data_IF_268219288156
#
_entry.id   IF_268219288156
#
_cell.length_a   1.000
_cell.length_b   1.000
_cell.length_c   1.000
_cell.angle_alpha   90.00
_cell.angle_beta   90.00
_cell.angle_gamma   90.00
#
_symmetry.space_group_name_H-M   'P 1'
#
loop_
_entity.id
_entity.type
_entity.pdbx_description
1 polymer ?
#
# COMPACT_ATOMS: atom_id res chain seq x y z
N UNK A 1 -4.46 18.50 -6.16
CA UNK A 1 -3.29 17.96 -6.23
C UNK A 1 -4.22 16.12 -6.03
N UNK A 2 -5.01 16.41 -4.75
CA UNK A 2 -6.12 14.67 -4.17
C UNK A 2 -6.75 14.82 -5.39
N UNK A 3 -7.62 15.94 -5.11
CA UNK A 3 -8.65 14.99 -7.25
C UNK A 3 -8.35 15.18 -8.52
N UNK A 4 -7.50 15.80 -8.99
CA UNK A 4 -6.66 15.10 -9.83
C UNK A 4 -6.12 13.45 -10.13
N UNK A 5 -5.39 13.58 -8.54
CA UNK A 5 -4.99 11.58 -8.69
C UNK A 5 -5.93 11.12 -8.75
N UNK A 6 -7.14 11.14 -7.42
CA UNK A 6 -8.23 10.40 -7.61
C UNK A 6 -8.81 10.37 -9.09
N UNK A 7 -9.05 11.38 -10.03
CA UNK A 7 -9.61 11.40 -11.06
C UNK A 7 -8.94 10.58 -12.08
N UNK A 8 -7.87 10.83 -11.98
CA UNK A 8 -6.77 9.73 -13.05
C UNK A 8 -6.85 8.28 -12.31
N UNK A 9 -7.03 8.04 -11.13
CA UNK A 9 -7.63 6.74 -10.61
C UNK A 9 -8.19 5.87 -10.88
N UNK A 10 -9.66 6.73 -10.99
CA UNK A 10 -11.03 6.09 -11.48
C UNK A 10 -11.42 6.09 -12.76
N UNK A 11 -10.29 7.03 -13.51
CA UNK A 11 -10.44 6.45 -14.64
C UNK A 11 -9.09 5.42 -15.20
N UNK A 12 -7.85 5.07 -14.83
CA UNK A 12 -7.27 3.96 -14.55
C UNK A 12 -8.48 2.36 -14.21
N UNK A 13 -9.34 3.05 -13.22
CA UNK A 13 -10.19 1.97 -12.86
C UNK A 13 -10.78 1.16 -13.66
N UNK A 14 -11.76 2.49 -14.43
CA UNK A 14 -12.67 1.89 -15.47
C UNK A 14 -11.92 1.33 -17.30
N UNK A 15 -11.14 1.78 -16.91
CA UNK A 15 -10.25 1.68 -18.44
C UNK A 15 -9.55 0.18 -18.15
N UNK A 16 -9.07 -0.37 -16.96
CA UNK A 16 -8.31 -1.50 -16.52
C UNK A 16 -9.41 -2.07 -16.44
N UNK A 17 -10.13 -3.58 -17.37
CA UNK A 17 -10.27 -4.54 -16.88
C UNK A 17 -9.83 -5.41 -15.81
N UNK A 18 -9.02 -5.00 -15.10
CA UNK A 18 -7.99 -5.38 -13.71
C UNK A 18 -8.82 -4.96 -12.67
N UNK A 19 -10.17 -5.61 -12.31
CA UNK A 19 -11.10 -5.74 -10.96
C UNK A 19 -10.05 -6.15 -9.88
N UNK A 20 -8.55 -6.52 -10.31
CA UNK A 20 -7.60 -7.65 -8.88
C UNK A 20 -7.14 -6.73 -8.46
N UNK A 21 -6.38 -5.59 -8.91
CA UNK A 21 -5.73 -4.60 -7.98
C UNK A 21 -5.66 -3.10 -7.65
N UNK A 22 -7.40 -2.73 -8.02
CA UNK A 22 -7.43 -1.53 -7.45
C UNK A 22 -8.92 -2.30 -7.21
N UNK A 23 -9.20 -1.31 -5.56
CA UNK A 23 -10.40 -1.82 -4.49
C UNK A 23 -11.26 -0.76 -4.51
N UNK A 24 -12.39 -0.98 -4.62
CA UNK A 24 -13.41 0.32 -3.99
C UNK A 24 -13.50 0.13 -2.48
N UNK A 25 -13.88 0.84 -1.91
CA UNK A 25 -14.46 0.72 -0.36
C UNK A 25 -15.35 -0.61 -0.07
N UNK A 26 -16.49 -0.66 -0.75
CA UNK A 26 -17.12 -1.23 -1.04
C UNK A 26 -16.88 -2.65 -1.09
N UNK A 27 -16.33 -3.24 -2.38
CA UNK A 27 -15.25 -4.08 -2.28
C UNK A 27 -14.14 -4.60 -1.51
N UNK A 28 -13.67 -3.66 -1.15
CA UNK A 28 -12.81 -3.75 0.39
C UNK A 28 -13.87 -4.38 1.47
N UNK A 29 -14.53 -3.93 1.72
CA UNK A 29 -15.11 -4.28 2.92
C UNK A 29 -16.27 -5.78 2.89
N UNK A 30 -16.46 -5.96 1.47
CA UNK A 30 -17.03 -6.97 1.10
C UNK A 30 -15.90 -8.55 1.08
N UNK A 31 -14.76 -8.07 0.71
CA UNK A 31 -13.59 -8.98 0.98
C UNK A 31 -13.32 -9.17 2.30
N UNK A 32 -13.39 -7.89 3.38
CA UNK A 32 -12.99 -8.31 4.45
C UNK A 32 -14.04 -9.23 5.54
N UNK A 33 -15.09 -8.86 5.38
CA UNK A 33 -16.19 -9.84 5.78
C UNK A 33 -16.38 -11.14 4.90
N UNK A 34 -16.05 -11.52 3.80
CA UNK A 34 -15.48 -12.70 3.69
C UNK A 34 -14.54 -13.54 3.96
N UNK A 35 -13.26 -12.89 3.91
CA UNK A 35 -12.06 -13.60 4.92
C UNK A 35 -12.61 -13.60 6.57
N UNK A 36 -13.28 -12.88 6.91
CA UNK A 36 -13.16 -13.22 8.26
C UNK A 36 -14.23 -14.34 8.35
N UNK A 37 -15.68 -14.59 7.54
CA UNK A 37 -16.55 -15.43 7.69
C UNK A 37 -15.70 -17.12 7.20
N UNK A 38 -14.88 -16.68 6.47
CA UNK A 38 -13.80 -17.94 6.09
C UNK A 38 -12.95 -18.59 7.46
N UNK A 39 -12.46 -17.47 7.96
CA UNK A 39 -11.67 -17.88 8.99
C UNK A 39 -12.47 -18.63 9.99
N UNK A 40 -13.19 -18.29 10.44
CA UNK A 40 -14.53 -18.66 11.23
C UNK A 40 -14.60 -19.94 11.29
N UNK A 41 -14.93 -20.11 9.88
CA UNK A 41 -15.67 -21.52 9.22
C UNK A 41 -14.89 -22.56 9.08
N UNK A 42 -13.41 -22.00 9.08
CA UNK A 42 -12.08 -22.60 9.27
C UNK A 42 -11.82 -23.24 10.37
N UNK A 43 -12.01 -22.50 11.60
CA UNK A 43 -11.74 -22.74 13.41
C UNK A 43 -12.78 -22.96 13.69
N UNK A 44 -13.96 -23.50 12.94
CA UNK A 44 -15.13 -24.02 13.85
C UNK A 44 -15.26 -25.64 12.87
N UNK A 45 -14.01 -25.96 12.37
CA UNK A 45 -14.29 -27.26 11.48
C UNK A 45 -15.17 -27.72 10.34
N UNK A 46 -15.91 -26.13 9.76
CA UNK A 46 -16.67 -26.49 9.15
C UNK A 46 -16.13 -26.79 7.22
N UNK A 47 -17.03 -27.23 6.58
CA UNK A 47 -16.39 -27.57 5.24
C UNK A 47 -16.25 -26.28 4.08
N UNK A 48 -15.27 -25.99 3.83
CA UNK A 48 -14.76 -24.50 2.89
C UNK A 48 -15.00 -24.99 1.56
N UNK A 49 -15.57 -24.01 0.74
CA UNK A 49 -15.81 -24.14 -0.37
C UNK A 49 -14.56 -23.75 -1.53
N UNK A 50 -14.65 -24.33 -2.54
CA UNK A 50 -12.90 -24.06 -3.25
C UNK A 50 -12.85 -22.42 -3.28
N UNK A 51 -14.09 -21.59 -3.49
CA UNK A 51 -13.81 -20.05 -3.54
C UNK A 51 -12.93 -19.59 -1.89
N UNK A 52 -13.30 -19.96 -0.66
CA UNK A 52 -12.61 -19.80 0.49
C UNK A 52 -11.44 -20.15 0.36
N UNK A 53 -11.29 -21.36 0.47
CA UNK A 53 -9.73 -22.06 0.30
C UNK A 53 -8.76 -21.00 -0.21
N UNK A 54 -9.21 -20.65 -1.49
CA UNK A 54 -8.45 -19.31 -2.55
C UNK A 54 -8.06 -18.21 -1.61
N UNK A 55 -9.55 -17.82 -0.44
CA UNK A 55 -9.51 -16.65 -0.47
C UNK A 55 -8.51 -16.59 1.18
N UNK A 56 -8.14 -17.90 1.89
CA UNK A 56 -7.03 -18.08 2.71
C UNK A 56 -5.93 -18.17 2.62
N UNK A 57 -5.73 -18.72 1.80
CA UNK A 57 -4.90 -18.57 0.32
C UNK A 57 -3.96 -17.31 0.52
N UNK A 58 -4.76 -16.12 -0.47
CA UNK A 58 -4.46 -14.81 -0.46
C UNK A 58 -4.75 -14.19 0.42
N UNK A 59 -5.58 -13.78 1.47
CA UNK A 59 -5.56 -13.25 2.75
C UNK A 59 -5.25 -13.82 3.44
N UNK A 60 -5.14 -12.87 4.78
CA UNK A 60 -5.59 -12.64 6.23
C UNK A 60 -5.77 -11.23 6.80
N UNK A 61 -5.99 -11.54 8.13
CA UNK A 61 -6.49 -10.24 8.68
C UNK A 61 -5.80 -10.01 9.89
N UNK A 62 -5.23 -8.71 10.08
CA UNK A 62 -4.77 -8.08 11.27
C UNK A 62 -5.17 -7.26 12.15
N UNK A 63 -5.80 -7.00 12.91
CA UNK A 63 -6.06 -6.49 14.36
C UNK A 63 -4.77 -5.42 14.25
N UNK A 64 -5.22 -3.94 14.49
CA UNK A 64 -4.72 -2.93 14.62
C UNK A 64 -5.58 -1.95 15.35
N UNK A 65 -5.34 -2.03 16.80
CA UNK A 65 -6.10 -1.50 18.06
C UNK A 65 -7.94 -2.25 17.80
N UNK A 66 -8.95 -1.20 17.63
CA UNK A 66 -10.11 -1.96 17.22
C UNK A 66 -10.65 -1.94 15.91
N UNK A 67 -9.56 -1.76 15.19
CA UNK A 67 -9.79 -1.83 13.46
C UNK A 67 -8.97 -3.29 12.96
N UNK A 68 -9.68 -3.46 12.68
CA UNK A 68 -9.20 -4.84 11.28
C UNK A 68 -9.00 -4.59 10.20
N UNK A 69 -7.65 -5.05 9.63
CA UNK A 69 -7.08 -4.43 8.15
C UNK A 69 -6.96 -5.82 7.36
N UNK A 70 -7.40 -5.99 6.26
CA UNK A 70 -6.85 -6.87 4.85
C UNK A 70 -5.29 -6.81 4.62
N UNK A 71 -4.38 -8.45 5.18
CA UNK A 71 -2.87 -8.13 4.60
C UNK A 71 -3.30 -9.48 3.27
N UNK A 72 -2.13 -9.10 2.68
CA UNK A 72 -1.77 -10.22 1.95
C UNK A 72 -1.57 -12.05 2.98
N UNK A 73 -1.75 -12.90 2.60
CA UNK A 73 -0.97 -14.20 3.59
C UNK A 73 0.49 -13.81 3.64
N UNK A 74 0.81 -14.57 5.03
CA UNK A 74 2.23 -14.13 5.82
C UNK A 74 2.28 -15.95 6.08
N UNK A 75 3.19 -16.63 5.58
CA UNK A 75 3.63 -17.84 5.68
C UNK A 75 4.97 -17.93 6.99
N UNK A 76 5.36 -16.72 7.33
CA UNK A 76 6.04 -16.78 8.19
C UNK A 76 5.65 -15.91 8.97
N UNK A 77 6.84 -15.42 10.16
CA UNK A 77 5.64 -14.15 11.02
C UNK A 77 7.27 -13.10 10.68
N UNK A 78 8.09 -13.65 10.27
CA UNK A 78 9.21 -12.86 9.54
C UNK A 78 9.05 -11.80 7.96
N UNK A 79 8.28 -12.39 7.60
CA UNK A 79 7.46 -11.63 6.17
C UNK A 79 6.71 -10.49 6.09
N UNK A 80 7.04 -9.70 5.36
CA UNK A 80 6.86 -8.19 5.28
C UNK A 80 5.04 -8.33 5.18
N UNK A 81 4.48 -7.29 6.24
CA UNK A 81 3.49 -7.55 6.16
C UNK A 81 3.06 -5.87 4.74
N UNK A 82 2.14 -6.81 3.90
CA UNK A 82 1.43 -6.21 3.01
C UNK A 82 -0.15 -6.08 2.86
N UNK A 83 -0.49 -4.66 3.25
CA UNK A 83 -1.82 -4.06 3.42
C UNK A 83 -2.19 -3.88 2.08
N UNK A 84 -3.71 -4.61 1.95
CA UNK A 84 -4.89 -3.95 1.02
C UNK A 84 -5.34 -2.77 1.47
N UNK A 85 -5.47 -1.44 0.48
CA UNK A 85 -6.03 -0.49 0.86
C UNK A 85 -7.10 -0.29 -0.11
N UNK A 86 -8.57 0.47 0.16
CA UNK A 86 -9.52 0.80 -1.01
C UNK A 86 -8.97 2.69 -1.52
N UNK A 87 -9.13 2.78 -2.62
CA UNK A 87 -8.81 3.36 -3.66
C UNK A 87 -8.81 5.11 -2.84
N UNK A 88 -9.62 5.42 -2.25
CA UNK A 88 -10.13 7.02 -1.50
C UNK A 88 -8.60 6.88 -0.24
N UNK A 89 -7.89 5.93 0.08
CA UNK A 89 -7.69 5.78 1.31
C UNK A 89 -5.91 5.54 0.55
N UNK A 90 -5.69 5.38 -0.96
CA UNK A 90 -4.23 5.96 -1.47
C UNK A 90 -3.42 6.78 -1.96
N UNK A 91 -3.94 7.77 -2.00
CA UNK A 91 -3.49 8.91 -1.90
C UNK A 91 -3.23 9.41 -0.49
N UNK A 92 -3.97 9.28 0.18
CA UNK A 92 -3.51 10.09 1.85
C UNK A 92 -2.41 9.03 2.49
N UNK A 93 -2.37 7.77 1.90
CA UNK A 93 -0.91 6.89 2.40
C UNK A 93 0.49 7.26 1.42
N UNK A 94 0.03 7.62 0.16
CA UNK A 94 1.51 7.63 -0.83
C UNK A 94 1.72 9.29 0.08
N UNK A 95 0.97 10.18 -0.16
CA UNK A 95 1.08 11.44 0.40
C UNK A 95 1.69 12.01 2.02
N UNK A 96 1.35 10.78 2.66
CA UNK A 96 1.85 11.06 4.53
C UNK A 96 3.53 10.16 4.21
N UNK A 97 3.80 9.17 3.20
CA UNK A 97 4.98 8.31 3.15
C UNK A 97 5.81 9.46 2.32
N UNK A 98 5.38 9.75 1.39
CA UNK A 98 5.79 11.05 0.76
C UNK A 98 6.45 12.15 1.82
N UNK A 99 5.90 13.25 2.69
CA UNK A 99 5.84 13.70 3.45
C UNK A 99 6.90 13.12 4.32
N UNK A 100 6.65 12.24 4.64
CA UNK A 100 7.96 11.52 5.49
C UNK A 100 8.84 11.15 5.70
N UNK A 101 9.52 10.59 4.34
CA UNK A 101 10.33 9.80 3.61
C UNK A 101 10.86 11.44 2.92
N UNK A 102 10.43 12.45 2.41
CA UNK A 102 10.42 14.27 2.04
C UNK A 102 11.46 15.00 2.84
N UNK A 103 10.95 14.87 4.08
CA UNK A 103 10.79 15.68 4.92
C UNK A 103 12.43 15.48 5.73
N UNK A 104 13.43 14.54 5.42
CA UNK A 104 14.65 14.31 5.80
C UNK A 104 15.74 14.99 4.90
N UNK A 105 14.93 15.87 3.68
CA UNK A 105 15.73 17.10 2.82
C UNK A 105 15.94 18.62 3.47
N UNK A 106 14.99 18.58 4.49
CA UNK A 106 14.89 19.85 4.95
C UNK A 106 15.41 20.26 6.45
N UNK A 107 15.57 19.00 7.33
CA UNK A 107 16.34 19.26 8.36
C UNK A 107 17.88 19.15 8.22
N UNK A 108 18.33 18.85 7.12
CA UNK A 108 19.67 18.44 7.13
C UNK A 108 20.60 19.74 6.71
N UNK A 109 20.27 20.99 6.75
CA UNK A 109 20.74 22.50 6.46
C UNK A 109 20.95 23.05 7.64
N UNK A 110 20.97 22.83 8.92
CA UNK A 110 21.52 23.24 10.03
C UNK A 110 22.07 22.27 10.60
N UNK A 111 24.03 22.40 10.34
CA UNK A 111 24.64 21.65 11.90
C UNK A 111 24.99 19.93 11.63
N UNK A 112 25.30 20.06 10.46
CA UNK A 112 26.69 18.80 10.63
C UNK A 112 27.80 19.24 9.14
N UNK A 113 28.91 20.34 9.73
CA UNK A 113 30.20 19.40 9.39
C UNK A 113 30.18 18.41 9.65
N UNK A 114 30.28 17.37 9.49
CA UNK A 114 31.60 16.06 9.20
C UNK A 114 32.01 15.80 7.43
N UNK A 115 33.44 15.30 7.96
CA UNK A 115 34.13 14.97 6.98
C UNK A 115 33.76 14.08 6.02
N UNK A 116 34.10 14.12 4.86
CA UNK A 116 34.76 12.86 3.74
C UNK A 116 34.67 11.32 4.08
N UNK A 117 33.14 11.30 3.77
CA UNK A 117 33.33 9.76 3.13
C UNK A 117 33.20 9.43 1.69
N UNK A 118 34.30 9.48 0.73
CA UNK A 118 34.06 8.66 -0.50
C UNK A 118 33.27 7.58 -0.35
N UNK A 119 31.98 7.06 -1.28
CA UNK A 119 31.61 5.87 -1.72
C UNK A 119 30.03 5.77 -1.69
N UNK A 120 29.56 5.89 -2.62
CA UNK A 120 28.00 5.87 -2.68
C UNK A 120 27.76 6.22 -4.37
N UNK A 121 28.01 6.86 -5.44
CA UNK A 121 28.09 6.72 -6.33
C UNK A 121 27.13 5.56 -7.55
N UNK A 122 26.03 5.43 -7.30
CA UNK A 122 25.34 4.77 -8.20
C UNK A 122 23.74 4.92 -7.91
N UNK A 123 22.97 4.58 -6.95
CA UNK A 123 21.95 4.67 -7.17
C UNK A 123 20.79 6.00 -6.71
N UNK A 124 21.36 7.29 -7.04
CA UNK A 124 21.38 8.90 -6.67
C UNK A 124 20.53 8.85 -8.07
N UNK A 125 21.56 8.49 -9.39
CA UNK A 125 20.40 9.71 -10.41
C UNK A 125 19.41 9.11 -10.85
N UNK A 126 18.83 7.65 -10.83
CA UNK A 126 17.43 7.14 -11.94
C UNK A 126 16.86 7.83 -10.79
N UNK A 127 16.82 8.30 -9.20
CA UNK A 127 15.90 8.73 -8.51
C UNK A 127 15.48 10.84 -9.20
N UNK A 128 16.41 11.10 -9.66
CA UNK A 128 16.72 12.25 -9.60
C UNK A 128 16.09 12.61 -11.24
N UNK A 129 16.18 11.98 -11.97
CA UNK A 129 15.70 12.08 -13.27
C UNK A 129 14.14 12.22 -13.57
N UNK A 130 13.50 11.52 -12.83
CA UNK A 130 12.03 11.43 -12.91
C UNK A 130 11.41 12.90 -11.79
N UNK A 131 12.21 12.78 -10.58
CA UNK A 131 11.87 14.10 -9.75
C UNK A 131 11.57 15.59 -10.50
N UNK A 132 12.98 16.03 -11.96
CA UNK A 132 12.61 16.56 -12.49
C UNK A 132 11.70 17.29 -13.63
N UNK A 133 10.93 16.11 -13.84
CA UNK A 133 10.16 16.07 -15.02
C UNK A 133 8.46 16.61 -13.74
N UNK A 134 8.63 16.17 -12.75
CA UNK A 134 7.53 16.45 -11.93
C UNK A 134 7.17 17.80 -11.04
N UNK A 135 8.27 18.88 -11.24
CA UNK A 135 8.40 19.70 -10.62
C UNK A 135 8.42 21.25 -11.46
N UNK A 136 8.26 20.89 -12.86
CA UNK A 136 8.79 21.88 -14.20
C UNK A 136 7.50 22.61 -14.97
N UNK A 137 6.32 22.16 -13.88
CA UNK A 137 5.01 23.07 -14.82
C UNK A 137 4.10 24.09 -13.29
N UNK A 138 4.66 24.47 -12.71
CA UNK A 138 4.41 25.63 -11.75
C UNK A 138 5.40 27.04 -12.54
#
# INVERSE_FOLDING_TARGET
MKEQFEASLKKLYVESNNRSTLLLEADYKLLLSEVKETQRLRNSGESLSSKQYRRLKRYDLLNIGQDEKLIAKRYTDNDDIRFYVYLDQLFDIIHAAHINTGHKREKVLKNITLPNVKKRRKLSLVLTELDKHYYRST
#
